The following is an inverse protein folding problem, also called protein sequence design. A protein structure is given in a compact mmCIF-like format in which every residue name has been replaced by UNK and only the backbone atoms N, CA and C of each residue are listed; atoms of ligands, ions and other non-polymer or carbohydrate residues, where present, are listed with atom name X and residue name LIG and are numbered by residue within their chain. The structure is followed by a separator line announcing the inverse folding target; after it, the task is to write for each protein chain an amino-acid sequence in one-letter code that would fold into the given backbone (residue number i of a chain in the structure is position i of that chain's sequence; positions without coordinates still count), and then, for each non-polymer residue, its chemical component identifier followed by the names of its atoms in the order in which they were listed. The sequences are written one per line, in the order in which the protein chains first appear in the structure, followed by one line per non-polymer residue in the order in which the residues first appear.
data_IF_270804972384
#
_entry.id   IF_270804972384
#
_cell.length_a   1.000
_cell.length_b   1.000
_cell.length_c   1.000
_cell.angle_alpha   90.00
_cell.angle_beta   90.00
_cell.angle_gamma   90.00
#
_symmetry.space_group_name_H-M   'P 1'
#
loop_
_entity.id
_entity.type
_entity.pdbx_description
1 polymer ?
#
# COMPACT_ATOMS: atom_id res chain seq x y z
N UNK A 1 15.59 21.50 3.10
CA UNK A 1 16.67 20.87 3.36
C UNK A 1 17.54 19.82 2.56
N UNK A 2 17.30 19.10 1.75
CA UNK A 2 18.45 18.17 0.90
C UNK A 2 18.57 19.42 -0.27
N UNK A 3 17.37 20.28 -1.25
CA UNK A 3 18.67 21.01 -1.89
C UNK A 3 19.29 22.15 -1.45
N UNK A 4 19.74 22.42 -0.09
CA UNK A 4 20.44 23.49 0.91
C UNK A 4 21.90 22.33 0.72
N UNK A 5 21.97 21.22 0.75
CA UNK A 5 22.87 19.80 0.90
C UNK A 5 23.28 19.40 -0.01
N UNK A 6 22.84 19.38 -1.37
CA UNK A 6 22.82 19.09 -2.73
C UNK A 6 23.49 20.39 -3.68
N UNK A 7 25.03 20.74 -2.99
CA UNK A 7 25.44 21.98 -3.75
C UNK A 7 25.76 22.25 -5.14
N UNK A 8 26.01 21.06 -5.95
CA UNK A 8 26.29 20.64 -7.27
C UNK A 8 24.73 20.77 -8.41
N UNK A 9 24.04 20.31 -7.21
CA UNK A 9 22.34 20.61 -8.02
C UNK A 9 21.98 19.26 -8.75
N UNK A 10 22.64 17.89 -8.73
CA UNK A 10 22.78 16.87 -9.60
C UNK A 10 21.55 15.89 -8.86
N UNK A 11 20.91 16.60 -7.78
CA UNK A 11 19.55 15.72 -6.93
C UNK A 11 20.36 14.55 -6.30
N UNK A 12 21.60 14.34 -6.31
CA UNK A 12 21.66 13.29 -4.90
C UNK A 12 23.11 13.95 -4.08
N UNK A 13 23.38 13.62 -2.76
CA UNK A 13 24.36 13.99 -2.21
C UNK A 13 25.42 13.04 -1.97
N UNK A 14 26.34 13.14 -2.60
CA UNK A 14 28.03 12.68 -2.50
C UNK A 14 28.22 12.70 -0.86
N UNK A 15 29.12 11.66 -0.50
CA UNK A 15 29.40 11.30 1.07
C UNK A 15 30.21 13.14 1.48
N UNK A 16 30.62 13.58 0.17
CA UNK A 16 31.86 14.84 0.57
C UNK A 16 30.40 15.99 1.06
N UNK A 17 29.12 16.32 -0.04
CA UNK A 17 28.22 17.03 0.32
C UNK A 17 27.41 16.58 1.51
N UNK A 18 26.71 15.35 2.29
CA UNK A 18 26.62 14.56 2.93
C UNK A 18 27.35 15.00 4.34
N UNK A 19 28.60 15.09 4.18
CA UNK A 19 28.88 15.51 5.89
C UNK A 19 29.41 17.04 5.64
N UNK A 20 29.30 18.04 4.44
CA UNK A 20 29.68 19.42 5.00
C UNK A 20 28.11 19.79 5.48
N UNK A 21 27.16 19.04 5.13
CA UNK A 21 26.13 19.44 5.32
C UNK A 21 25.83 19.11 7.06
N UNK A 22 26.11 18.36 7.18
CA UNK A 22 26.14 17.45 8.83
C UNK A 22 26.72 18.75 9.63
N UNK A 23 28.16 18.78 8.90
CA UNK A 23 28.71 19.95 9.91
C UNK A 23 27.90 21.17 10.25
N UNK A 24 27.34 22.24 8.54
CA UNK A 24 26.21 22.75 8.77
C UNK A 24 25.49 22.91 9.60
N UNK A 25 24.91 21.81 10.10
CA UNK A 25 23.96 21.35 10.72
C UNK A 25 24.37 21.24 12.65
N UNK A 26 25.98 21.36 12.85
CA UNK A 26 26.43 21.30 13.92
C UNK A 26 26.86 19.95 14.53
N UNK A 27 26.84 18.49 13.48
CA UNK A 27 27.15 17.32 13.32
C UNK A 27 28.20 17.36 13.12
N UNK A 28 29.64 16.93 13.87
CA UNK A 28 30.87 16.84 13.52
C UNK A 28 31.29 15.03 13.26
N UNK A 29 31.09 14.68 12.30
CA UNK A 29 30.92 13.10 11.97
C UNK A 29 32.41 13.25 11.10
N UNK A 30 32.99 11.64 11.36
CA UNK A 30 34.59 11.08 10.98
C UNK A 30 34.00 10.41 9.45
N UNK A 31 35.27 10.59 8.84
CA UNK A 31 34.87 9.57 7.73
C UNK A 31 34.53 8.55 7.52
N UNK A 32 34.82 7.88 8.37
CA UNK A 32 34.16 5.87 8.68
C UNK A 32 32.74 6.40 8.73
N UNK A 33 32.15 7.29 10.21
CA UNK A 33 30.74 7.70 10.13
C UNK A 33 30.27 7.60 9.16
N UNK A 34 30.41 9.11 7.82
CA UNK A 34 29.90 9.33 6.72
C UNK A 34 29.84 8.51 6.07
N UNK A 35 30.80 7.87 5.89
CA UNK A 35 31.09 6.08 4.86
C UNK A 35 29.83 5.34 5.23
N UNK A 36 29.90 4.92 6.95
CA UNK A 36 28.81 3.99 7.02
C UNK A 36 27.27 4.69 7.08
N UNK A 37 27.18 5.58 7.58
CA UNK A 37 25.49 6.88 7.01
C UNK A 37 25.44 6.81 5.31
N UNK A 38 26.47 6.91 4.54
CA UNK A 38 26.05 6.91 3.15
C UNK A 38 25.80 5.33 2.62
N UNK A 39 26.73 4.38 3.33
CA UNK A 39 26.37 3.08 2.93
C UNK A 39 24.84 2.79 3.33
N UNK A 40 24.43 3.47 4.24
CA UNK A 40 23.37 2.85 5.14
C UNK A 40 22.35 3.49 4.40
N UNK A 41 22.01 4.63 4.06
CA UNK A 41 21.26 5.10 2.75
C UNK A 41 21.12 4.57 1.39
N UNK A 42 22.63 4.32 0.75
CA UNK A 42 22.66 4.48 -0.82
C UNK A 42 22.30 2.53 -1.10
N UNK A 43 21.12 2.48 -0.99
CA UNK A 43 20.03 1.05 -1.47
C UNK A 43 20.83 0.37 -2.32
N UNK A 44 20.60 1.57 -3.85
CA UNK A 44 21.08 1.08 -5.00
C UNK A 44 22.65 0.88 -5.36
N UNK A 45 23.64 1.07 -4.07
CA UNK A 45 25.21 1.03 -4.49
C UNK A 45 25.44 1.96 -5.41
N UNK A 46 25.32 3.20 -5.65
CA UNK A 46 26.03 4.04 -6.31
C UNK A 46 27.07 5.02 -5.77
N UNK A 47 26.98 4.76 -4.64
CA UNK A 47 27.49 5.63 -3.76
C UNK A 47 27.77 6.77 -3.35
N UNK A 48 26.04 6.91 -3.88
CA UNK A 48 25.64 8.71 -3.09
C UNK A 48 24.18 8.26 -2.92
N UNK A 49 23.57 9.25 -2.02
CA UNK A 49 22.12 9.32 -1.40
C UNK A 49 21.07 9.98 -2.47
N UNK A 50 20.76 9.40 -3.13
CA UNK A 50 19.69 9.70 -3.92
C UNK A 50 18.85 10.83 -3.09
N UNK A 51 17.56 11.35 -3.78
CA UNK A 51 16.66 12.27 -3.26
C UNK A 51 15.78 10.76 -2.38
N UNK A 52 15.37 10.59 -3.17
CA UNK A 52 14.08 9.35 -2.69
C UNK A 52 14.77 8.49 -1.60
N UNK A 53 15.89 8.08 -1.66
CA UNK A 53 16.75 6.80 -0.85
C UNK A 53 16.97 8.00 0.50
N UNK A 54 17.04 9.33 0.48
CA UNK A 54 17.64 10.56 1.44
C UNK A 54 16.00 10.71 2.34
N UNK A 55 14.70 10.78 1.54
CA UNK A 55 13.44 10.79 1.78
C UNK A 55 13.01 10.09 2.47
N UNK A 56 12.97 7.62 1.91
CA UNK A 56 13.51 6.75 2.60
C UNK A 56 13.88 6.49 4.10
N UNK A 57 14.96 7.47 4.04
CA UNK A 57 15.48 7.18 5.16
C UNK A 57 15.02 8.36 6.39
N UNK A 58 14.43 9.09 5.96
CA UNK A 58 13.99 10.09 6.97
C UNK A 58 12.61 10.34 7.41
N UNK A 59 11.85 9.34 6.16
CA UNK A 59 10.60 8.70 6.90
C UNK A 59 10.62 8.21 8.03
N UNK A 60 11.27 7.50 8.53
CA UNK A 60 10.99 6.57 9.77
C UNK A 60 10.27 5.31 9.38
N UNK A 61 10.17 4.15 10.29
CA UNK A 61 9.71 2.57 9.90
C UNK A 61 8.30 3.23 10.72
N UNK A 62 7.49 2.06 10.23
CA UNK A 62 6.16 2.26 10.48
C UNK A 62 6.22 1.81 11.85
N UNK A 63 5.19 2.36 12.75
CA UNK A 63 5.00 1.88 14.38
C UNK A 63 4.25 0.67 14.51
N UNK A 64 4.25 0.05 15.36
CA UNK A 64 3.58 -1.77 15.46
C UNK A 64 2.08 -1.69 15.02
N UNK A 65 1.69 -0.49 15.19
CA UNK A 65 0.13 -0.31 14.83
C UNK A 65 -0.24 -0.49 13.22
N UNK A 66 0.60 0.45 13.16
CA UNK A 66 0.74 0.20 11.59
C UNK A 66 1.03 -0.52 10.74
N UNK A 67 2.29 -0.88 10.75
CA UNK A 67 2.96 -2.14 10.42
C UNK A 67 1.96 -3.62 10.71
N UNK A 68 1.08 -3.86 11.93
CA UNK A 68 -0.14 -5.07 11.79
C UNK A 68 -1.50 -4.50 10.89
N UNK A 69 -1.35 -3.04 10.11
CA UNK A 69 -2.71 -2.66 9.46
C UNK A 69 -1.77 -3.34 8.13
N UNK A 70 -0.68 -3.14 7.67
CA UNK A 70 -0.50 -3.37 6.32
C UNK A 70 -0.24 -4.56 6.03
N UNK A 71 0.53 -5.42 7.20
CA UNK A 71 0.45 -6.84 7.27
C UNK A 71 -1.08 -7.74 7.01
N UNK A 72 -2.20 -7.04 8.48
CA UNK A 72 -3.51 -7.70 7.24
C UNK A 72 -4.10 -7.18 6.14
N UNK A 73 -3.72 -6.31 5.68
CA UNK A 73 -3.84 -5.70 3.94
C UNK A 73 -3.09 -6.64 3.23
N UNK A 74 -1.88 -7.03 3.37
CA UNK A 74 -1.04 -8.24 2.81
C UNK A 74 -1.95 -9.41 2.87
N UNK A 75 -2.61 -9.84 3.93
CA UNK A 75 -2.89 -11.29 4.17
C UNK A 75 -4.42 -11.30 3.40
N UNK A 76 -5.04 -10.06 3.04
CA UNK A 76 -6.10 -9.82 2.14
C UNK A 76 -6.19 -10.61 0.70
N UNK A 77 -4.69 -9.73 0.37
CA UNK A 77 -4.45 -9.85 -1.25
C UNK A 77 -3.66 -10.98 -1.44
N UNK A 78 -3.03 -11.81 -0.45
CA UNK A 78 -2.19 -13.01 -0.62
C UNK A 78 -3.19 -14.02 -0.16
N UNK A 79 -4.02 -14.87 -1.64
CA UNK A 79 -5.19 -15.23 -1.54
C UNK A 79 -4.87 -17.08 -1.38
N UNK A 80 -3.57 -17.26 -1.71
CA UNK A 80 -2.98 -18.71 -1.76
C UNK A 80 -1.93 -18.96 -0.81
N UNK A 81 -1.61 -18.22 -0.27
CA UNK A 81 -0.92 -18.28 1.09
C UNK A 81 0.58 -18.15 0.81
N UNK A 82 1.10 -17.92 -0.09
CA UNK A 82 2.22 -18.24 -0.71
C UNK A 82 3.52 -17.54 -0.25
N UNK A 83 3.00 -16.15 0.75
CA UNK A 83 3.71 -15.08 1.02
C UNK A 83 4.28 -13.98 0.32
N UNK A 84 3.62 -14.62 -0.88
CA UNK A 84 3.50 -13.85 -1.62
C UNK A 84 2.89 -13.19 -3.07
N UNK A 85 2.14 -11.78 -2.84
CA UNK A 85 1.50 -11.30 -3.92
C UNK A 85 1.63 -11.42 -5.30
N UNK A 86 0.92 -11.95 -5.96
CA UNK A 86 0.86 -12.17 -7.64
C UNK A 86 0.07 -11.41 -8.17
N UNK A 87 0.47 -11.51 -9.62
CA UNK A 87 -0.88 -10.65 -10.13
C UNK A 87 -1.99 -11.64 -10.61
N UNK A 88 -2.13 -12.91 -9.63
CA UNK A 88 -3.40 -14.31 -10.19
C UNK A 88 -4.14 -13.46 -8.90
N UNK A 89 -3.24 -13.21 -7.45
CA UNK A 89 -4.43 -12.83 -6.00
C UNK A 89 -4.84 -11.59 -6.73
N UNK A 90 -4.34 -10.66 -7.28
CA UNK A 90 -5.02 -9.47 -7.44
C UNK A 90 -6.36 -9.56 -8.57
N UNK A 91 -6.05 -10.21 -9.47
CA UNK A 91 -6.97 -10.66 -10.61
C UNK A 91 -8.52 -11.19 -9.57
N UNK A 92 -7.96 -11.93 -8.89
CA UNK A 92 -9.13 -12.40 -7.95
C UNK A 92 -9.59 -10.87 -6.67
N UNK A 93 -8.75 -10.13 -6.07
CA UNK A 93 -9.30 -9.17 -5.50
C UNK A 93 -9.75 -7.90 -6.35
N UNK A 94 -9.48 -7.69 -7.81
CA UNK A 94 -9.76 -6.48 -8.30
C UNK A 94 -10.76 -6.77 -9.52
N UNK A 95 -12.09 -6.56 -9.79
CA UNK A 95 -12.24 -6.20 -10.95
C UNK A 95 -12.23 -5.24 -11.92
N UNK A 96 -11.39 -5.36 -12.75
CA UNK A 96 -11.17 -4.97 -13.79
C UNK A 96 -12.24 -4.25 -14.95
N UNK A 97 -13.29 -4.90 -15.06
CA UNK A 97 -14.51 -4.67 -15.97
C UNK A 97 -15.04 -3.06 -16.01
N UNK A 98 -14.71 -2.92 -14.77
CA UNK A 98 -15.13 -0.75 -14.28
C UNK A 98 -14.22 -0.41 -14.99
N UNK A 99 -12.99 -0.61 -15.35
CA UNK A 99 -11.80 0.51 -15.54
C UNK A 99 -12.38 1.24 -17.09
N UNK A 100 -12.22 2.37 -16.93
CA UNK A 100 -12.44 2.98 -18.05
C UNK A 100 -11.55 2.39 -19.46
N UNK A 101 -10.41 2.46 -19.50
CA UNK A 101 -9.70 2.01 -20.24
C UNK A 101 -9.65 0.38 -20.47
N UNK A 102 -10.35 -0.65 -19.93
CA UNK A 102 -10.70 -2.01 -20.28
C UNK A 102 -12.01 -1.60 -20.97
N UNK A 103 -13.04 -0.71 -20.70
CA UNK A 103 -14.55 -0.67 -21.21
C UNK A 103 -14.14 0.18 -22.93
N UNK A 104 -12.79 0.61 -22.62
CA UNK A 104 -13.31 1.61 -24.36
C UNK A 104 -11.92 0.55 -24.55
N UNK A 105 -11.64 -0.43 -24.74
CA UNK A 105 -10.65 -1.53 -25.00
C UNK A 105 -9.09 -0.76 -25.20
N UNK A 106 -9.03 -0.03 -24.90
CA UNK A 106 -7.67 0.30 -25.08
C UNK A 106 -6.25 -0.43 -24.37
N UNK A 107 -6.46 -0.37 -23.15
CA UNK A 107 -6.08 -1.92 -21.96
C UNK A 107 -6.83 -3.09 -21.88
N UNK A 108 -6.19 -4.25 -21.49
CA UNK A 108 -6.34 -5.76 -21.55
C UNK A 108 -6.15 -6.02 -19.91
N UNK A 109 -7.24 -6.50 -19.53
CA UNK A 109 -7.21 -6.59 -18.02
C UNK A 109 -5.83 -7.04 -17.73
N UNK A 110 -4.67 -7.98 -18.48
CA UNK A 110 -3.61 -7.54 -17.85
C UNK A 110 -2.34 -6.32 -17.54
N UNK A 111 -2.89 -5.56 -18.69
CA UNK A 111 -1.79 -4.14 -18.58
C UNK A 111 -2.84 -3.43 -17.76
N UNK A 112 -3.70 -3.79 -17.17
CA UNK A 112 -4.47 -2.73 -16.08
C UNK A 112 -3.86 -3.29 -14.76
N UNK A 113 -4.00 -4.74 -14.60
CA UNK A 113 -3.41 -5.50 -13.29
C UNK A 113 -1.87 -4.74 -13.46
N UNK A 114 -1.02 -5.10 -13.84
CA UNK A 114 0.55 -5.00 -14.31
C UNK A 114 0.39 -3.51 -13.70
N UNK A 115 0.10 -2.43 -14.40
CA UNK A 115 -0.22 -1.00 -13.90
C UNK A 115 -0.15 -0.90 -12.65
N UNK A 116 -1.16 -1.60 -12.13
CA UNK A 116 -1.81 -1.23 -10.31
C UNK A 116 -0.39 -2.06 -9.85
N UNK A 117 0.38 -3.21 -10.13
CA UNK A 117 1.60 -4.14 -9.13
C UNK A 117 2.74 -3.16 -9.44
N UNK A 118 2.89 -2.09 -10.44
CA UNK A 118 3.65 -1.13 -10.71
C UNK A 118 3.90 0.03 -9.92
N UNK A 119 2.80 -0.08 -9.07
CA UNK A 119 2.68 0.90 -7.91
C UNK A 119 3.38 0.38 -6.72
N UNK A 120 3.52 -1.30 -6.14
CA UNK A 120 4.17 -1.12 -5.35
C UNK A 120 5.62 -2.16 -5.58
N UNK A 121 5.73 -2.86 -6.77
CA UNK A 121 7.25 -3.22 -7.17
C UNK A 121 8.15 -2.17 -7.42
N UNK A 122 8.93 -1.40 -6.16
CA UNK A 122 9.13 -0.73 -6.11
C UNK A 122 10.76 -0.93 -6.19
N UNK A 123 11.27 -2.41 -6.11
CA UNK A 123 12.60 -2.93 -5.75
C UNK A 123 12.63 -3.48 -7.23
N UNK A 124 11.99 -4.52 -7.84
CA UNK A 124 12.01 -5.43 -8.48
C UNK A 124 10.67 -5.58 -9.35
N UNK A 125 10.70 -5.36 -10.96
CA UNK A 125 9.42 -5.63 -11.35
C UNK A 125 9.21 -7.05 -12.03
N UNK A 126 8.96 -7.88 -10.94
CA UNK A 126 8.98 -9.64 -11.81
C UNK A 126 7.91 -9.94 -11.28
N UNK A 127 6.76 -9.15 -11.46
CA UNK A 127 5.28 -9.16 -10.96
C UNK A 127 4.94 -10.60 -9.82
N UNK A 128 5.79 -9.59 -8.68
CA UNK A 128 5.75 -10.62 -7.04
C UNK A 128 6.16 -9.49 -6.54
N UNK A 129 5.12 -8.83 -5.64
CA UNK A 129 4.80 -8.13 -4.92
C UNK A 129 5.32 -8.73 -3.29
N UNK A 130 6.85 -8.49 -2.91
CA UNK A 130 7.03 -8.83 -1.46
C UNK A 130 6.18 -8.05 -0.25
N UNK A 131 6.57 -8.59 0.73
CA UNK A 131 5.76 -7.82 2.10
C UNK A 131 6.33 -6.68 2.07
N UNK A 132 7.89 -6.62 1.70
CA UNK A 132 8.58 -5.78 2.05
C UNK A 132 8.56 -4.53 1.19
N UNK A 133 8.31 -4.76 0.07
CA UNK A 133 7.67 -3.75 -1.11
C UNK A 133 7.01 -3.13 -0.51
N UNK A 134 5.75 -4.23 -0.11
CA UNK A 134 4.35 -3.52 0.50
C UNK A 134 4.11 -2.54 1.27
N UNK A 135 4.98 -3.17 2.40
CA UNK A 135 5.65 -2.22 3.65
C UNK A 135 6.21 -0.76 3.17
N UNK A 136 7.41 -1.13 2.45
CA UNK A 136 8.42 0.16 1.74
C UNK A 136 7.04 1.30 0.53
N UNK A 137 5.95 0.74 0.35
CA UNK A 137 5.09 1.99 -0.24
C UNK A 137 3.72 2.03 0.81
N UNK A 138 3.72 1.68 1.51
CA UNK A 138 2.86 1.69 2.81
C UNK A 138 3.76 3.23 3.92
N UNK A 139 4.90 3.14 3.84
CA UNK A 139 5.90 4.22 4.81
C UNK A 139 5.80 5.38 3.90
N UNK A 140 5.49 5.02 2.33
CA UNK A 140 5.46 6.21 1.77
C UNK A 140 3.95 7.26 2.20
N UNK A 141 3.41 6.30 1.78
CA UNK A 141 1.43 6.84 2.46
C UNK A 141 1.13 7.64 4.25
N UNK A 142 2.25 6.72 4.67
CA UNK A 142 2.22 6.81 6.06
C UNK A 142 2.95 7.99 6.38
N UNK A 143 4.14 8.66 6.13
CA UNK A 143 5.01 9.65 6.33
C UNK A 143 3.95 10.95 5.53
N UNK A 144 2.61 11.23 4.60
CA UNK A 144 1.96 11.88 4.56
C UNK A 144 0.92 12.09 5.63
N UNK A 145 0.37 11.01 6.86
CA UNK A 145 -0.67 10.96 7.40
C UNK A 145 -0.23 11.26 8.97
N UNK A 146 -0.25 12.03 9.70
CA UNK A 146 -0.23 12.37 10.83
C UNK A 146 -0.94 11.49 12.11
N UNK A 147 -2.65 10.89 11.63
CA UNK A 147 -2.86 9.96 12.43
C UNK A 147 -2.74 8.73 12.22
N UNK A 148 -2.78 7.82 13.11
CA UNK A 148 -2.43 6.31 13.22
C UNK A 148 -4.66 5.90 13.01
N UNK A 149 -5.03 6.62 13.62
CA UNK A 149 -6.39 6.02 13.20
C UNK A 149 -7.09 6.72 11.83
N UNK A 150 -6.31 7.93 10.90
CA UNK A 150 -6.70 7.90 9.72
C UNK A 150 -6.34 7.17 8.90
N UNK A 151 -4.77 6.52 9.22
CA UNK A 151 -4.02 5.42 8.62
C UNK A 151 -5.07 4.45 8.23
N UNK A 152 -5.38 3.93 9.86
CA UNK A 152 -5.86 2.50 9.45
C UNK A 152 -7.46 2.51 9.08
N UNK A 153 -8.40 3.67 8.75
CA UNK A 153 -9.49 3.79 7.88
C UNK A 153 -8.94 3.47 6.88
N UNK A 154 -7.66 4.55 6.31
CA UNK A 154 -7.94 4.49 5.21
C UNK A 154 -7.66 2.74 4.29
N UNK A 155 -6.60 2.18 5.07
CA UNK A 155 -6.29 1.14 5.16
C UNK A 155 -7.35 0.08 4.78
N UNK A 156 -8.00 0.14 5.80
CA UNK A 156 -9.42 -0.63 6.02
C UNK A 156 -10.38 -0.23 4.70
N UNK A 157 -10.68 0.60 4.50
CA UNK A 157 -11.18 1.35 3.42
C UNK A 157 -10.49 0.77 1.98
N UNK A 158 -9.66 0.83 1.45
CA UNK A 158 -8.88 0.12 0.31
C UNK A 158 -8.77 -0.97 0.35
N UNK A 159 -8.80 -1.74 1.72
CA UNK A 159 -8.85 -3.40 1.26
C UNK A 159 -10.15 -3.99 1.93
N UNK A 160 -10.72 -3.35 2.11
CA UNK A 160 -12.34 -3.80 2.41
C UNK A 160 -11.90 -4.49 3.83
N UNK A 161 -11.19 -4.42 4.81
CA UNK A 161 -11.33 -5.00 6.12
C UNK A 161 -11.83 -4.94 7.00
N UNK A 162 -12.72 -5.62 7.51
CA UNK A 162 -13.84 -5.53 8.95
C UNK A 162 -13.43 -5.32 9.76
N UNK A 163 -13.66 -4.37 10.79
CA UNK A 163 -13.20 -3.63 12.08
C UNK A 163 -13.09 -2.22 12.64
N UNK A 164 -12.65 -2.20 13.32
CA UNK A 164 -12.61 -0.70 13.87
C UNK A 164 -13.35 -0.34 14.51
N UNK A 165 -13.34 0.73 15.60
CA UNK A 165 -14.26 1.32 16.83
C UNK A 165 -13.88 2.57 16.48
N UNK A 166 -15.73 3.60 16.71
CA UNK A 166 -15.27 4.50 16.12
C UNK A 166 -15.24 5.40 14.82
N UNK A 167 -14.80 6.45 14.88
CA UNK A 167 -14.17 6.71 13.57
C UNK A 167 -13.03 5.88 12.87
N UNK A 168 -12.88 4.89 13.25
CA UNK A 168 -11.80 3.60 12.59
C UNK A 168 -12.38 2.71 12.15
N UNK A 169 -14.13 2.68 12.25
CA UNK A 169 -15.04 1.66 11.56
C UNK A 169 -14.86 1.73 10.24
N UNK A 170 -14.61 0.93 9.59
CA UNK A 170 -15.20 0.82 7.66
C UNK A 170 -16.54 0.91 7.79
N UNK A 171 -16.59 1.77 6.62
CA UNK A 171 -17.76 2.72 6.08
C UNK A 171 -18.33 1.66 4.93
N UNK A 172 -17.42 1.65 4.26
CA UNK A 172 -17.60 0.71 2.90
C UNK A 172 -18.07 -1.13 3.52
N UNK A 173 -17.47 -1.22 4.08
CA UNK A 173 -18.43 -3.10 4.55
C UNK A 173 -19.64 -2.71 4.18
N UNK A 174 -20.42 -3.65 3.29
CA UNK A 174 -21.81 -3.88 2.83
C UNK A 174 -22.16 -4.23 4.09
N UNK A 175 -23.55 -3.78 4.94
CA UNK A 175 -23.89 -4.01 5.76
C UNK A 175 -25.42 -4.91 4.99
N UNK A 176 -25.47 -6.19 5.45
CA UNK A 176 -26.72 -6.49 5.01
C UNK A 176 -27.93 -7.00 6.49
N UNK A 177 -29.24 -6.88 6.18
CA UNK A 177 -30.10 -6.89 6.97
C UNK A 177 -30.01 -8.31 7.33
N UNK A 178 -29.96 -8.94 8.15
CA UNK A 178 -29.73 -11.02 8.03
C UNK A 178 -31.85 -10.93 9.02
N UNK A 179 -32.40 -11.45 8.54
CA UNK A 179 -34.08 -11.93 9.40
C UNK A 179 -33.52 -13.10 10.22
N UNK A 180 -33.52 -13.14 11.33
CA UNK A 180 -33.77 -14.24 12.32
C UNK A 180 -34.83 -14.95 11.78
N UNK A 181 -34.99 -16.44 12.27
CA UNK A 181 -35.95 -17.36 12.25
C UNK A 181 -36.96 -16.75 13.40
N UNK A 182 -36.54 -15.81 14.27
CA UNK A 182 -37.78 -15.58 15.47
C UNK A 182 -38.03 -14.17 14.76
N UNK A 183 -38.09 -13.64 13.39
CA UNK A 183 -39.04 -12.38 12.75
C UNK A 183 -37.20 -11.20 13.51
N UNK A 184 -36.61 -11.67 14.14
CA UNK A 184 -35.49 -10.37 14.51
C UNK A 184 -34.61 -10.09 13.72
N UNK A 185 -34.66 -8.87 13.09
CA UNK A 185 -33.54 -8.21 12.63
C UNK A 185 -31.89 -7.61 12.84
N UNK A 186 -30.95 -8.00 12.34
CA UNK A 186 -29.67 -7.81 12.96
C UNK A 186 -28.68 -6.90 12.34
N UNK A 187 -28.17 -6.32 12.06
CA UNK A 187 -27.79 -5.61 11.34
C UNK A 187 -26.05 -6.79 10.87
N UNK A 188 -25.89 -7.24 10.17
CA UNK A 188 -24.70 -8.32 9.87
C UNK A 188 -23.65 -7.55 9.08
N UNK A 189 -22.34 -7.54 9.61
CA UNK A 189 -20.93 -6.87 8.80
C UNK A 189 -20.98 -8.07 7.63
N UNK A 190 -20.86 -8.29 6.66
CA UNK A 190 -20.15 -9.00 5.43
C UNK A 190 -18.87 -8.67 5.51
N UNK A 191 -18.31 -10.02 6.51
CA UNK A 191 -16.84 -10.27 6.69
C UNK A 191 -16.51 -10.73 4.95
N UNK A 192 -15.65 -10.26 4.47
CA UNK A 192 -14.92 -10.57 2.78
C UNK A 192 -16.38 -10.61 1.77
N UNK A 193 -16.27 -9.10 1.54
CA UNK A 193 -16.96 -8.88 -0.10
C UNK A 193 -16.15 -8.89 -1.00
N UNK A 194 -15.02 -9.22 -1.07
CA UNK A 194 -14.43 -8.70 -2.62
C UNK A 194 -14.30 -10.68 -2.68
N UNK A 195 -14.92 -11.81 -2.19
CA UNK A 195 -15.29 -13.09 -2.74
C UNK A 195 -16.55 -13.09 -3.22
N UNK A 196 -17.23 -12.20 -3.21
CA UNK A 196 -18.58 -12.41 -4.79
C UNK A 196 -18.68 -12.40 -5.72
N UNK A 197 -18.22 -13.06 -6.67
CA UNK A 197 -18.46 -13.14 -8.18
C UNK A 197 -20.07 -13.30 -7.95
N UNK A 198 -21.08 -12.03 -8.03
CA UNK A 198 -22.24 -12.02 -8.92
C UNK A 198 -22.39 -13.02 -10.07
N UNK A 199 -22.28 -14.46 -10.06
CA UNK A 199 -23.09 -14.87 -11.05
C UNK A 199 -24.59 -14.76 -11.48
N UNK A 200 -24.61 -13.90 -12.12
CA UNK A 200 -25.88 -13.64 -12.85
C UNK A 200 -26.20 -15.23 -14.19
N UNK A 201 -26.66 -16.02 -13.31
CA UNK A 201 -27.24 -17.37 -13.53
C UNK A 201 -28.98 -16.50 -13.81
N UNK A 202 -29.31 -16.47 -15.36
CA UNK A 202 -30.20 -16.24 -15.86
C UNK A 202 -30.81 -17.75 -16.00
N UNK A 203 -32.04 -17.97 -15.38
CA UNK A 203 -32.88 -19.22 -15.02
C UNK A 203 -34.00 -18.76 -14.55
N UNK A 204 -35.75 -19.05 -14.80
CA UNK A 204 -36.75 -18.50 -14.98
C UNK A 204 -37.46 -18.37 -13.78
N UNK A 205 -37.24 -17.45 -12.53
CA UNK A 205 -38.78 -18.02 -12.04
C UNK A 205 -38.07 -17.63 -10.46
N UNK A 206 -37.91 -16.12 -9.88
CA UNK A 206 -38.46 -15.95 -9.07
C UNK A 206 -38.42 -14.47 -8.85
N UNK A 207 -39.71 -13.98 -8.33
CA UNK A 207 -40.60 -12.41 -8.52
C UNK A 207 -39.41 -11.49 -7.59
N UNK A 208 -39.76 -10.45 -8.05
CA UNK A 208 -39.00 -9.00 -7.71
C UNK A 208 -38.59 -8.69 -6.51
N UNK A 209 -37.48 -8.11 -6.74
CA UNK A 209 -36.81 -7.25 -5.46
C UNK A 209 -36.18 -5.83 -6.63
N UNK A 210 -37.23 -4.66 -6.42
CA UNK A 210 -36.35 -3.61 -7.76
C UNK A 210 -35.20 -3.06 -6.26
N UNK A 211 -34.04 -2.33 -7.16
CA UNK A 211 -32.84 -1.22 -6.16
C UNK A 211 -33.36 -0.53 -7.33
#
# INVERSE_FOLDING_TARGET
MFKAMDRNGNNSLSPVEFKYAMRDYGLNLSEIEVTQIVKYFDTNKDGQISFDEFLRAIRGDLNERRTDMVHQAYRVLDKDGSGQVTIDDIRIAYDVSFHPDFQSGHKTADEILSDFMSLWETHKRDHIVTIEEFEDYYKDISASIDSDDYFELMIRNAWHIAGGEGQMANTTIKRVLKTNPDGSQEVVMVENDLDRKVRAGAGPGYAGIEV
#
